data_IF_583053895040
#
_entry.id   IF_583053895040
#
_cell.length_a   1.000
_cell.length_b   1.000
_cell.length_c   1.000
_cell.angle_alpha   90.00
_cell.angle_beta   90.00
_cell.angle_gamma   90.00
#
_symmetry.space_group_name_H-M   'P 1'
#
loop_
_entity.id
_entity.type
_entity.pdbx_description
1 polymer ?
#
# COMPACT_ATOMS: atom_id res chain seq x y z
N UNK A 1 -17.13 14.28 33.20
CA UNK A 1 -16.09 14.73 32.30
C UNK A 1 -15.12 13.36 32.15
N UNK A 2 -14.48 12.96 30.94
CA UNK A 2 -13.97 11.50 31.17
C UNK A 2 -11.99 11.77 31.55
N UNK A 3 -12.27 12.49 32.08
CA UNK A 3 -10.55 12.88 32.75
C UNK A 3 -9.51 12.62 31.76
N UNK A 4 -9.85 12.52 30.26
CA UNK A 4 -8.31 12.50 29.56
C UNK A 4 -7.88 13.45 28.81
N UNK A 5 -6.58 13.34 29.08
CA UNK A 5 -5.71 14.64 28.24
C UNK A 5 -5.28 14.61 26.65
N UNK A 6 -5.09 15.46 25.77
CA UNK A 6 -4.64 15.35 24.77
C UNK A 6 -3.52 15.33 24.66
N UNK A 7 -2.53 14.55 24.09
CA UNK A 7 -0.87 14.46 23.53
C UNK A 7 -0.46 15.62 22.56
N UNK A 8 0.09 16.59 23.10
CA UNK A 8 0.29 17.77 22.63
C UNK A 8 1.32 17.86 21.11
N UNK A 9 2.24 15.86 21.71
CA UNK A 9 3.24 15.67 20.69
C UNK A 9 2.41 14.74 19.87
N UNK A 10 1.33 14.40 19.93
CA UNK A 10 0.59 13.24 18.75
C UNK A 10 0.06 14.38 18.15
N UNK A 11 -0.62 15.23 18.52
CA UNK A 11 -1.69 16.11 17.77
C UNK A 11 -0.81 17.22 17.27
N UNK A 12 -1.20 17.37 15.65
CA UNK A 12 -1.29 19.03 15.12
C UNK A 12 -2.02 18.96 14.36
N UNK A 13 -1.82 19.94 13.69
CA UNK A 13 -3.34 20.69 13.46
C UNK A 13 -3.08 20.99 11.52
N UNK A 14 -3.85 20.32 10.53
CA UNK A 14 -3.75 20.47 8.89
C UNK A 14 -4.46 21.45 8.45
N UNK A 15 -4.03 22.59 7.68
CA UNK A 15 -5.18 23.33 7.25
C UNK A 15 -5.18 23.11 5.53
N UNK A 16 -6.71 23.54 5.06
CA UNK A 16 -6.79 23.35 3.67
C UNK A 16 -6.36 24.38 2.81
N UNK A 17 -6.16 24.48 1.66
CA UNK A 17 -4.93 25.16 0.95
C UNK A 17 -5.77 27.02 0.96
N UNK A 18 -7.13 26.81 0.92
CA UNK A 18 -8.23 28.00 1.26
C UNK A 18 -8.87 28.39 2.07
N UNK A 19 -7.53 28.37 3.54
CA UNK A 19 -7.72 29.01 4.88
C UNK A 19 -6.84 30.01 4.62
N UNK A 20 -7.71 31.61 4.92
CA UNK A 20 -6.19 32.77 4.96
C UNK A 20 -5.45 32.44 6.48
N UNK A 21 -4.63 33.12 5.92
CA UNK A 21 -3.18 32.75 6.94
C UNK A 21 -3.68 33.93 8.38
N UNK A 22 -4.43 34.64 8.15
CA UNK A 22 -4.91 35.03 9.64
C UNK A 22 -6.09 34.12 10.30
N UNK A 23 -6.88 33.41 9.43
CA UNK A 23 -7.22 32.67 10.35
C UNK A 23 -6.76 31.17 10.79
N UNK A 24 -5.73 30.95 10.21
CA UNK A 24 -4.56 29.60 10.86
C UNK A 24 -3.79 29.95 11.85
N UNK A 25 -3.07 31.22 11.80
CA UNK A 25 -2.46 31.96 12.86
C UNK A 25 -3.57 31.95 14.20
N UNK A 26 -4.67 32.62 14.42
CA UNK A 26 -5.92 32.82 15.19
C UNK A 26 -6.19 31.23 15.90
N UNK A 27 -6.17 30.29 14.75
CA UNK A 27 -6.29 29.08 15.62
C UNK A 27 -5.13 28.31 16.17
N UNK A 28 -4.35 28.54 15.29
CA UNK A 28 -2.87 27.37 16.11
C UNK A 28 -2.53 28.23 17.38
N UNK A 29 -2.78 29.82 17.92
CA UNK A 29 -2.72 30.65 19.12
C UNK A 29 -3.78 29.68 20.16
N UNK A 30 -4.53 29.53 19.15
CA UNK A 30 -5.97 29.70 20.50
C UNK A 30 -6.06 27.55 20.85
N UNK A 31 -5.74 27.08 19.86
CA UNK A 31 -5.38 25.37 20.21
C UNK A 31 -4.24 25.36 20.90
N UNK A 32 -2.86 25.95 20.57
CA UNK A 32 -1.57 25.69 21.21
C UNK A 32 -0.75 24.28 20.79
N UNK A 33 -1.40 23.76 19.53
CA UNK A 33 -0.99 22.69 18.90
C UNK A 33 -0.35 22.98 17.35
N UNK A 34 1.04 22.43 16.66
CA UNK A 34 1.60 22.80 15.56
C UNK A 34 0.80 22.52 14.24
N UNK A 35 0.92 23.27 13.87
CA UNK A 35 0.56 23.40 12.37
C UNK A 35 1.73 22.30 11.92
N UNK A 36 1.02 21.57 11.16
CA UNK A 36 1.55 20.67 10.35
C UNK A 36 1.08 20.10 8.22
N UNK A 37 2.17 20.37 7.84
CA UNK A 37 2.22 20.26 6.17
C UNK A 37 1.53 18.86 5.79
N UNK A 38 1.89 17.77 7.11
CA UNK A 38 1.08 16.37 6.47
C UNK A 38 1.15 15.79 7.77
N UNK A 39 0.20 15.35 7.97
CA UNK A 39 -0.41 14.91 9.19
C UNK A 39 -0.07 13.16 9.66
N UNK A 40 1.12 12.88 9.12
CA UNK A 40 1.71 11.36 8.89
C UNK A 40 1.13 10.70 8.31
N UNK A 41 1.37 9.22 9.41
CA UNK A 41 0.53 7.93 8.75
C UNK A 41 -0.35 7.74 10.47
N UNK A 42 -1.65 7.41 9.80
CA UNK A 42 -2.74 7.06 10.68
C UNK A 42 -3.02 5.36 10.53
N UNK A 43 -2.93 4.36 11.44
CA UNK A 43 -2.90 2.88 10.92
C UNK A 43 -1.94 2.46 10.08
N UNK A 44 -0.74 3.42 9.72
CA UNK A 44 0.03 2.65 8.23
C UNK A 44 -0.31 3.54 7.16
N UNK A 45 -1.58 4.20 7.53
CA UNK A 45 -1.72 4.95 6.04
C UNK A 45 -1.24 6.10 6.06
N UNK A 46 -0.56 6.81 4.73
CA UNK A 46 -0.23 8.32 4.34
C UNK A 46 -1.82 8.98 4.82
N UNK A 47 -1.77 9.68 5.90
CA UNK A 47 -3.30 11.18 6.53
C UNK A 47 -2.07 12.33 5.19
N UNK A 48 -2.76 12.10 4.05
CA UNK A 48 -2.72 13.05 3.04
C UNK A 48 -3.83 14.07 2.41
N UNK A 49 -3.44 15.40 2.80
CA UNK A 49 -5.02 16.04 2.57
C UNK A 49 -5.21 16.85 1.47
N UNK A 50 -4.40 15.79 0.39
CA UNK A 50 -4.49 16.22 -1.28
C UNK A 50 -4.79 14.51 -1.84
N UNK A 51 -5.15 14.90 -3.50
CA UNK A 51 -4.69 13.53 -3.82
C UNK A 51 -3.83 12.54 -3.90
N UNK A 52 -4.09 11.42 -4.00
CA UNK A 52 -2.48 10.16 -3.07
C UNK A 52 -1.97 10.46 -4.77
N UNK A 53 -0.40 10.47 -4.25
CA UNK A 53 0.77 10.62 -5.31
C UNK A 53 1.50 9.03 -5.67
N UNK A 54 2.14 8.02 -6.43
CA UNK A 54 3.11 7.41 -6.23
C UNK A 54 4.10 7.02 -5.19
N UNK A 55 4.40 7.90 -4.89
CA UNK A 55 5.85 8.48 -3.73
C UNK A 55 4.92 8.36 -2.25
N UNK A 56 3.75 8.37 -2.35
CA UNK A 56 3.11 8.28 -1.07
C UNK A 56 2.80 6.23 -0.38
N UNK A 57 2.75 5.88 -1.36
CA UNK A 57 2.53 4.19 -1.38
C UNK A 57 3.67 3.57 -1.23
N UNK A 58 5.14 4.32 -1.89
CA UNK A 58 6.24 3.67 -1.71
C UNK A 58 6.67 2.46 -0.71
N UNK A 59 5.89 3.18 0.83
CA UNK A 59 6.21 2.30 2.04
C UNK A 59 5.64 0.97 2.17
N UNK A 60 4.49 1.01 0.94
CA UNK A 60 3.93 -0.55 0.60
C UNK A 60 4.32 -1.26 -0.43
N UNK A 61 5.11 -0.62 -1.23
CA UNK A 61 5.76 -1.33 -2.57
C UNK A 61 7.15 -1.94 -1.84
N UNK A 62 7.66 -1.15 -0.41
CA UNK A 62 9.14 -1.74 0.58
C UNK A 62 8.61 -2.84 1.00
N UNK A 63 7.67 -2.32 1.75
CA UNK A 63 6.92 -3.47 2.79
C UNK A 63 6.64 -5.11 1.94
N UNK A 64 6.34 -5.13 0.70
CA UNK A 64 6.15 -6.08 -0.09
C UNK A 64 7.66 -6.37 -0.48
N UNK A 65 8.51 -5.79 -0.87
CA UNK A 65 9.43 -6.10 -1.38
C UNK A 65 10.35 -6.89 -0.20
N UNK A 66 10.19 -6.28 0.85
CA UNK A 66 11.40 -6.91 1.92
C UNK A 66 10.83 -7.81 2.15
N UNK A 67 9.20 -8.37 2.64
CA UNK A 67 8.57 -9.52 2.98
C UNK A 67 8.79 -10.74 1.86
N UNK A 68 9.27 -10.05 0.55
CA UNK A 68 9.63 -11.48 -0.36
C UNK A 68 10.95 -11.90 -0.62
N UNK A 69 11.89 -10.69 -0.38
CA UNK A 69 13.30 -10.96 -0.22
C UNK A 69 14.15 -11.57 0.88
N UNK A 70 13.25 -11.79 1.99
CA UNK A 70 13.55 -11.68 3.12
C UNK A 70 13.79 -13.70 2.90
N UNK A 71 12.49 -14.16 2.26
CA UNK A 71 13.09 -15.69 1.93
C UNK A 71 13.41 -15.79 0.39
N UNK A 72 14.30 -16.37 0.61
CA UNK A 72 15.66 -16.66 -0.50
C UNK A 72 14.52 -17.45 -1.64
N UNK A 73 14.24 -16.58 -2.82
CA UNK A 73 13.10 -17.89 -3.62
C UNK A 73 13.64 -19.17 -4.23
N UNK A 74 15.38 -19.43 -4.14
CA UNK A 74 15.94 -20.26 -4.24
C UNK A 74 15.61 -21.65 -3.12
N UNK A 75 15.46 -21.14 -1.76
CA UNK A 75 14.83 -22.16 -1.03
C UNK A 75 13.16 -22.68 -0.84
N UNK A 76 12.74 -22.03 -2.19
CA UNK A 76 11.21 -22.95 -1.95
C UNK A 76 10.85 -23.13 -3.76
N UNK A 77 10.24 -24.16 -3.75
CA UNK A 77 9.42 -24.98 -4.90
C UNK A 77 8.84 -23.92 -5.44
N UNK A 78 8.44 -23.79 -6.75
CA UNK A 78 7.61 -22.96 -7.36
C UNK A 78 6.45 -23.10 -6.70
N UNK A 79 5.35 -23.95 -6.17
CA UNK A 79 4.20 -23.79 -5.72
C UNK A 79 4.70 -23.46 -4.33
N UNK A 80 5.23 -23.49 -3.64
CA UNK A 80 5.99 -22.59 -2.35
C UNK A 80 5.74 -21.25 -2.46
N UNK A 81 6.90 -20.50 -3.95
CA UNK A 81 7.02 -19.10 -4.45
C UNK A 81 5.37 -18.73 -4.37
N UNK A 82 4.54 -19.46 -5.46
CA UNK A 82 3.11 -18.76 -5.59
C UNK A 82 2.41 -18.88 -4.40
N UNK A 83 2.54 -19.84 -3.39
CA UNK A 83 1.60 -19.60 -2.04
C UNK A 83 2.11 -18.44 -1.21
N UNK A 84 3.14 -18.25 -1.35
CA UNK A 84 3.75 -17.21 -0.50
C UNK A 84 4.02 -15.73 -0.95
N UNK A 85 3.85 -15.80 -1.96
CA UNK A 85 3.39 -14.54 -2.90
C UNK A 85 2.16 -14.04 -2.88
N UNK A 86 1.08 -15.10 -2.55
CA UNK A 86 -0.25 -14.89 -2.74
C UNK A 86 -0.62 -14.56 -1.20
N UNK A 87 -0.03 -15.10 -0.17
CA UNK A 87 -0.68 -14.63 1.18
C UNK A 87 0.19 -13.39 1.91
N UNK A 88 1.50 -12.71 1.37
CA UNK A 88 2.04 -11.58 1.02
C UNK A 88 0.80 -10.59 0.50
N UNK A 89 0.70 -10.74 -0.52
CA UNK A 89 0.09 -9.36 -1.68
C UNK A 89 -1.16 -9.57 -1.52
N UNK A 90 -2.09 -10.46 -0.65
CA UNK A 90 -3.85 -10.07 -0.11
C UNK A 90 -3.35 -9.88 1.25
N UNK A 91 -2.25 -9.92 2.09
CA UNK A 91 -3.01 -9.44 3.46
C UNK A 91 -2.00 -7.58 3.76
N UNK A 92 -0.63 -7.50 3.23
CA UNK A 92 -0.13 -6.31 3.12
C UNK A 92 -1.15 -5.13 2.58
N UNK A 93 -1.19 -5.12 1.44
CA UNK A 93 -2.31 -3.81 0.62
C UNK A 93 -3.82 -3.90 1.35
N UNK A 94 -4.42 -4.53 2.10
CA UNK A 94 -5.90 -4.99 2.50
C UNK A 94 -6.46 -3.26 3.05
N UNK A 95 -5.56 -3.10 3.80
CA UNK A 95 -6.32 -2.06 4.55
C UNK A 95 -5.88 -0.79 3.67
N UNK A 96 -4.65 -0.21 3.37
CA UNK A 96 -4.97 0.96 2.62
C UNK A 96 -5.71 0.76 1.26
N UNK A 97 -6.24 -0.57 0.74
CA UNK A 97 -6.80 -0.46 -0.50
C UNK A 97 -8.81 -0.35 0.02
N UNK A 98 -8.56 -0.61 1.09
CA UNK A 98 -9.95 -0.24 1.89
C UNK A 98 -10.13 1.21 1.80
N UNK A 99 -9.47 2.05 1.94
CA UNK A 99 -9.00 3.07 3.16
C UNK A 99 -9.14 4.33 1.68
N UNK A 100 -7.93 3.78 0.96
CA UNK A 100 -7.96 5.02 -0.66
C UNK A 100 -7.41 4.58 -2.06
N UNK A 101 -7.86 4.82 -3.08
CA UNK A 101 -7.90 4.86 -4.37
C UNK A 101 -6.24 4.66 -4.33
N UNK A 102 -5.22 3.45 -4.57
CA UNK A 102 -4.12 3.30 -4.60
C UNK A 102 -3.73 3.55 -6.06
N UNK A 103 -3.06 4.66 -6.71
CA UNK A 103 -2.38 4.69 -8.14
C UNK A 103 -2.17 3.35 -8.63
N UNK A 104 -2.75 2.90 -9.99
CA UNK A 104 -2.29 1.80 -10.70
C UNK A 104 -0.61 1.87 -10.89
N UNK A 105 0.22 2.70 -11.00
CA UNK A 105 1.64 2.63 -10.87
C UNK A 105 2.40 2.35 -10.14
N UNK A 106 1.52 2.21 -8.78
CA UNK A 106 2.33 1.19 -7.66
C UNK A 106 1.90 -0.28 -7.77
N UNK A 107 0.66 -0.28 -7.84
CA UNK A 107 -0.24 -1.71 -8.52
C UNK A 107 0.49 -2.87 -9.04
N UNK A 108 1.12 -1.81 -10.36
CA UNK A 108 1.77 -2.61 -11.54
C UNK A 108 3.18 -2.57 -10.83
N UNK A 109 3.87 -1.80 -10.11
CA UNK A 109 4.96 -2.50 -9.61
C UNK A 109 4.86 -3.38 -8.43
N UNK A 110 3.91 -3.26 -7.46
CA UNK A 110 4.11 -4.65 -6.97
C UNK A 110 4.17 -6.13 -7.59
N UNK A 111 2.93 -5.62 -7.99
CA UNK A 111 2.48 -7.02 -9.55
C UNK A 111 3.91 -7.58 -10.05
N UNK A 112 5.06 -6.68 -10.63
CA UNK A 112 6.24 -7.15 -11.06
C UNK A 112 7.02 -7.82 -10.30
N UNK A 113 6.87 -7.01 -8.70
CA UNK A 113 7.91 -7.38 -7.43
C UNK A 113 7.13 -9.06 -7.38
N UNK A 114 5.76 -8.78 -7.20
CA UNK A 114 5.49 -10.40 -7.46
C UNK A 114 5.66 -11.47 -8.13
N UNK A 115 5.66 -11.43 -9.61
CA UNK A 115 5.83 -12.10 -11.11
C UNK A 115 7.44 -12.28 -11.06
N UNK A 116 8.47 -11.42 -10.47
CA UNK A 116 10.04 -11.85 -10.29
C UNK A 116 10.34 -13.11 -9.28
N UNK A 117 9.53 -12.67 -7.80
CA UNK A 117 9.82 -13.51 -7.19
C UNK A 117 9.07 -15.21 -7.34
N UNK A 118 8.03 -15.40 -7.82
CA UNK A 118 7.13 -16.47 -8.64
C UNK A 118 8.27 -16.95 -9.27
N UNK A 119 9.05 -16.55 -10.13
CA UNK A 119 10.02 -17.19 -11.23
C UNK A 119 11.41 -17.09 -10.91
N UNK A 120 11.48 -16.64 -9.24
CA UNK A 120 12.85 -16.70 -8.91
C UNK A 120 13.91 -16.19 -9.36
N UNK A 121 13.22 -14.68 -9.93
CA UNK A 121 14.66 -13.32 -10.34
C UNK A 121 15.29 -13.32 -8.86
N UNK A 122 16.41 -12.84 -8.75
CA UNK A 122 17.55 -12.38 -8.34
C UNK A 122 17.80 -11.24 -8.24
N UNK A 123 18.04 -10.08 -7.20
CA UNK A 123 18.87 -9.19 -7.57
C UNK A 123 20.18 -9.42 -8.39
N UNK A 124 19.26 -8.36 -9.73
CA UNK A 124 20.25 -8.67 -10.89
C UNK A 124 20.08 -9.70 -11.89
N UNK A 125 19.32 -10.64 -11.86
CA UNK A 125 19.31 -11.37 -12.67
C UNK A 125 17.81 -12.11 -13.00
N UNK A 126 17.88 -11.62 -14.18
CA UNK A 126 16.39 -11.54 -15.35
C UNK A 126 16.08 -13.44 -15.41
N UNK A 127 14.76 -14.22 -14.94
CA UNK A 127 15.16 -15.34 -16.01
C UNK A 127 13.33 -15.13 -16.71
N UNK A 128 13.32 -15.95 -17.37
CA UNK A 128 12.44 -16.57 -18.64
C UNK A 128 10.91 -16.50 -17.66
N UNK A 129 10.05 -15.61 -18.40
CA UNK A 129 8.88 -15.86 -18.07
C UNK A 129 7.97 -16.72 -18.97
N UNK A 130 8.08 -18.05 -18.51
CA UNK A 130 7.60 -18.65 -19.44
C UNK A 130 5.31 -18.74 -19.69
N UNK A 131 5.30 -18.20 -19.04
CA UNK A 131 3.45 -18.16 -18.92
C UNK A 131 3.41 -16.70 -19.66
N UNK A 132 2.38 -16.17 -20.03
CA UNK A 132 1.53 -14.74 -19.83
C UNK A 132 0.68 -14.70 -19.00
N UNK A 133 0.95 -13.63 -17.85
CA UNK A 133 0.73 -13.03 -16.60
C UNK A 133 -0.59 -13.29 -16.24
N UNK A 134 -1.46 -12.87 -17.49
CA UNK A 134 -2.75 -13.15 -18.00
C UNK A 134 -3.41 -13.90 -17.42
N UNK A 135 -3.06 -15.08 -17.96
CA UNK A 135 -3.43 -16.70 -17.53
C UNK A 135 -2.82 -16.87 -16.57
N UNK A 136 -2.15 -16.81 -15.85
CA UNK A 136 -1.18 -16.98 -14.60
C UNK A 136 -2.22 -16.77 -13.57
N UNK A 137 -2.77 -14.95 -13.74
CA UNK A 137 -3.95 -14.58 -12.76
C UNK A 137 -5.61 -15.32 -12.64
N UNK A 138 -5.34 -16.13 -13.83
CA UNK A 138 -6.94 -16.73 -13.88
C UNK A 138 -7.27 -17.74 -12.44
N UNK A 139 -8.56 -17.71 -12.57
CA UNK A 139 -8.78 -18.74 -11.20
C UNK A 139 -8.03 -20.23 -11.50
N UNK A 140 -8.39 -21.31 -10.76
CA UNK A 140 -7.50 -22.50 -10.55
C UNK A 140 -8.71 -23.18 -11.86
N UNK A 141 -9.79 -23.34 -11.01
CA UNK A 141 -10.58 -23.72 -12.37
C UNK A 141 -10.44 -23.57 -13.89
N UNK A 142 -10.03 -22.25 -14.22
CA UNK A 142 -10.01 -21.94 -15.36
C UNK A 142 -7.98 -22.42 -15.88
N UNK A 143 -7.82 -22.87 -15.42
CA UNK A 143 -6.35 -23.20 -15.53
C UNK A 143 -5.50 -22.37 -14.48
N UNK A 144 -5.60 -21.60 -14.19
CA UNK A 144 -4.65 -20.15 -13.84
C UNK A 144 -4.15 -20.30 -12.01
N UNK A 145 -3.33 -19.81 -11.89
CA UNK A 145 -2.75 -19.91 -10.61
C UNK A 145 -3.50 -19.46 -9.06
N UNK A 146 -4.96 -18.52 -9.53
CA UNK A 146 -5.96 -18.25 -8.62
C UNK A 146 -4.71 -16.68 -7.51
N UNK A 147 -4.15 -16.12 -8.59
CA UNK A 147 -3.56 -14.80 -7.94
C UNK A 147 -4.17 -13.82 -8.82
N UNK A 148 -4.82 -12.93 -7.49
CA UNK A 148 -5.71 -11.88 -7.66
C UNK A 148 -4.66 -10.74 -8.23
N UNK A 149 -5.69 -9.92 -9.82
CA UNK A 149 -5.09 -8.87 -9.75
C UNK A 149 -4.91 -7.41 -8.81
N UNK A 150 -4.32 -7.04 -8.62
CA UNK A 150 -4.56 -5.98 -7.34
C UNK A 150 -5.00 -4.83 -8.20
N UNK A 151 -4.85 -4.54 -9.02
CA UNK A 151 -6.28 -3.28 -9.60
C UNK A 151 -7.21 -3.63 -9.66
N UNK A 152 -7.69 -5.14 -9.86
CA UNK A 152 -9.26 -5.42 -9.30
C UNK A 152 -9.79 -5.62 -7.95
N UNK A 153 -8.84 -5.71 -7.19
CA UNK A 153 -8.54 -5.76 -5.49
C UNK A 153 -9.01 -5.00 -4.59
N UNK A 154 -8.59 -3.51 -5.36
CA UNK A 154 -8.52 -2.23 -5.02
C UNK A 154 -9.53 -1.82 -5.76
N UNK A 155 -10.14 -1.59 -6.45
CA UNK A 155 -11.61 -1.37 -6.82
C UNK A 155 -12.55 -1.97 -6.32
N UNK A 156 -12.57 -3.34 -5.54
CA UNK A 156 -13.32 -3.97 -5.21
C UNK A 156 -13.31 -3.88 -3.76
N UNK A 157 -12.20 -3.43 -3.07
CA UNK A 157 -12.25 -3.06 -1.68
C UNK A 157 -12.82 -1.75 -1.50
N UNK A 158 -12.75 -0.62 -2.30
CA UNK A 158 -13.38 0.46 -2.08
C UNK A 158 -14.79 0.85 -3.02
N UNK A 159 -15.06 -0.47 -3.48
CA UNK A 159 -16.91 -0.76 -3.90
C UNK A 159 -16.97 -0.90 -2.53
N UNK A 160 -16.47 -1.84 -1.71
CA UNK A 160 -16.98 -2.17 -0.17
C UNK A 160 -17.94 -1.21 0.62
N UNK A 161 -17.08 -0.03 0.31
CA UNK A 161 -17.25 1.46 0.73
C UNK A 161 -17.73 2.37 0.48
N UNK A 162 -18.54 2.00 -0.59
CA UNK A 162 -19.51 2.93 -1.48
C UNK A 162 -21.40 2.36 -1.04
#
# INVERSE_FOLDING_TARGET
MSGQQISHEKTSIMFSRNVSLHVREALVRRSGFNEALSLGKYLGVPLVGRAPKRSDYNYLINQVKNKLSNWKANQLSFAGRVTLSKAVIEAIPIYPMMTTSIPKACLHEIQKIQRGFIWGEEDGGRKYHAVNWENVTKPKVLGGLGICRLVHMNKACLMKLA
#
